data_IF_124583028063
#
_entry.id   IF_124583028063
#
_cell.length_a   1.000
_cell.length_b   1.000
_cell.length_c   1.000
_cell.angle_alpha   90.00
_cell.angle_beta   90.00
_cell.angle_gamma   90.00
#
_symmetry.space_group_name_H-M   'P 1'
#
loop_
_entity.id
_entity.type
_entity.pdbx_description
1 polymer ?
#
# COMPACT_ATOMS: atom_id res chain seq x y z
N UNK A 1 9.10 -9.56 -24.59
CA UNK A 1 8.36 -8.94 -23.12
C UNK A 1 9.68 -9.19 -22.08
N UNK A 2 9.55 -8.13 -21.70
CA UNK A 2 11.03 -8.02 -20.98
C UNK A 2 11.06 -8.25 -19.41
N UNK A 3 11.55 -9.49 -19.61
CA UNK A 3 11.75 -10.09 -18.26
C UNK A 3 12.15 -9.16 -16.68
N UNK A 4 12.99 -8.17 -16.96
CA UNK A 4 13.34 -7.19 -15.70
C UNK A 4 11.91 -6.50 -15.72
N UNK A 5 10.63 -6.13 -16.36
CA UNK A 5 10.00 -5.03 -16.11
C UNK A 5 8.76 -5.93 -15.26
N UNK A 6 8.78 -7.56 -15.60
CA UNK A 6 8.03 -8.41 -14.85
C UNK A 6 8.24 -8.37 -13.89
N UNK A 7 10.01 -8.90 -13.52
CA UNK A 7 10.72 -8.98 -12.18
C UNK A 7 9.96 -7.95 -11.29
N UNK A 8 10.33 -6.64 -11.49
CA UNK A 8 10.11 -5.57 -11.35
C UNK A 8 8.96 -5.21 -10.36
N UNK A 9 7.97 -5.21 -11.28
CA UNK A 9 6.16 -5.27 -11.05
C UNK A 9 6.19 -6.39 -10.32
N UNK A 10 6.69 -8.04 -10.13
CA UNK A 10 6.61 -8.62 -9.24
C UNK A 10 6.68 -8.03 -8.16
N UNK A 11 8.20 -7.84 -7.86
CA UNK A 11 8.72 -7.28 -6.29
C UNK A 11 7.91 -6.03 -5.90
N UNK A 12 7.57 -5.25 -6.51
CA UNK A 12 6.42 -4.00 -5.70
C UNK A 12 5.45 -4.95 -5.40
N UNK A 13 4.34 -5.93 -5.89
CA UNK A 13 3.11 -6.61 -5.43
C UNK A 13 3.31 -7.19 -3.99
N UNK A 14 4.76 -8.11 -3.82
CA UNK A 14 5.21 -9.00 -3.08
C UNK A 14 5.26 -8.10 -1.78
N UNK A 15 6.08 -6.50 -1.80
CA UNK A 15 6.51 -5.55 -1.60
C UNK A 15 4.80 -4.75 -0.63
N UNK A 16 4.32 -4.22 -1.37
CA UNK A 16 3.19 -4.38 -1.25
C UNK A 16 2.08 -4.66 -0.58
N UNK A 17 1.92 -6.21 -0.71
CA UNK A 17 1.48 -7.40 0.26
C UNK A 17 2.22 -7.72 1.46
N UNK A 18 3.08 -7.73 1.88
CA UNK A 18 3.89 -7.61 2.57
C UNK A 18 3.27 -6.19 3.81
N UNK A 19 3.94 -4.92 3.26
CA UNK A 19 3.44 -3.77 4.14
C UNK A 19 1.74 -3.53 4.60
N UNK A 20 1.16 -4.54 3.52
CA UNK A 20 -0.16 -3.90 3.82
C UNK A 20 -0.49 -5.31 4.82
N UNK A 21 -0.26 -6.67 4.85
CA UNK A 21 0.00 -7.29 6.51
C UNK A 21 -0.06 -6.51 7.27
N UNK A 22 1.89 -6.42 7.63
CA UNK A 22 2.35 -5.57 8.50
C UNK A 22 1.49 -4.61 9.06
N UNK A 23 1.03 -4.04 8.26
CA UNK A 23 0.21 -2.25 8.63
C UNK A 23 -1.06 -2.83 9.12
N UNK A 24 -1.84 -3.80 8.46
CA UNK A 24 -2.77 -4.71 9.08
C UNK A 24 -2.73 -4.90 10.63
N UNK A 25 -1.87 -5.31 10.98
CA UNK A 25 -1.34 -6.70 12.22
C UNK A 25 -0.89 -5.22 13.38
N UNK A 26 -0.21 -4.33 13.21
CA UNK A 26 -0.06 -3.50 13.43
C UNK A 26 -1.56 -2.29 14.05
N UNK A 27 -1.90 -2.22 13.13
CA UNK A 27 -3.37 -1.71 13.34
C UNK A 27 -3.82 -2.33 14.66
N UNK A 28 -4.65 -3.75 14.06
CA UNK A 28 -5.22 -4.78 15.38
C UNK A 28 -4.94 -4.55 16.67
N UNK A 29 -3.38 -4.53 16.88
CA UNK A 29 -2.82 -4.75 17.75
C UNK A 29 -3.15 -3.15 18.55
N UNK A 30 -2.88 -2.22 18.24
CA UNK A 30 -3.33 -0.84 18.98
C UNK A 30 -4.05 -0.26 19.25
N UNK A 31 -5.52 -1.18 18.51
CA UNK A 31 -6.84 -0.64 18.72
C UNK A 31 -7.40 -1.14 19.74
N UNK A 32 -7.42 -0.70 20.91
CA UNK A 32 -8.51 -0.78 22.03
C UNK A 32 -9.41 -1.45 21.91
N UNK A 33 -10.19 -2.14 22.51
CA UNK A 33 -11.78 -2.61 22.39
C UNK A 33 -12.11 -1.62 23.78
N UNK A 34 -12.88 -0.36 23.08
CA UNK A 34 -13.55 0.08 23.99
C UNK A 34 -14.29 -0.66 24.67
N UNK A 35 -14.57 -0.33 26.24
CA UNK A 35 -15.44 -0.90 26.74
C UNK A 35 -16.86 -0.60 26.96
N UNK A 36 -17.73 -1.45 26.85
CA UNK A 36 -19.13 -0.92 26.51
C UNK A 36 -19.54 0.33 27.48
N UNK A 37 -19.97 1.28 26.77
CA UNK A 37 -20.86 2.02 26.97
C UNK A 37 -21.92 2.09 27.76
N UNK A 38 -22.71 2.95 28.71
CA UNK A 38 -23.54 2.36 29.30
C UNK A 38 -24.88 2.33 28.71
N UNK A 39 -25.01 1.99 27.40
CA UNK A 39 -26.38 2.38 27.19
C UNK A 39 -26.74 0.78 25.52
N UNK A 40 -25.57 -0.27 25.69
CA UNK A 40 -25.41 -1.39 25.02
C UNK A 40 -24.32 -1.90 24.41
N UNK A 41 -24.82 -3.25 23.80
CA UNK A 41 -23.39 -3.76 22.90
C UNK A 41 -22.51 -2.54 21.96
N UNK A 42 -21.92 -1.65 22.42
CA UNK A 42 -21.21 -0.67 21.37
C UNK A 42 -20.47 -1.37 20.28
N UNK A 43 -20.78 -0.87 19.00
CA UNK A 43 -19.92 -0.90 17.66
C UNK A 43 -18.48 -0.82 17.45
N UNK A 44 -17.62 -0.81 18.84
CA UNK A 44 -16.74 -0.62 19.25
C UNK A 44 -15.47 -2.17 18.54
N UNK A 45 -16.46 -3.03 18.70
CA UNK A 45 -15.62 -4.39 17.93
C UNK A 45 -15.77 -4.18 16.60
N UNK A 46 -16.69 -3.34 16.10
CA UNK A 46 -16.34 -3.39 14.15
C UNK A 46 -14.92 -2.41 13.74
N UNK A 47 -15.28 -1.64 15.06
CA UNK A 47 -13.56 -0.84 14.36
C UNK A 47 -12.76 -1.57 14.55
N UNK A 48 -12.47 -2.85 15.49
CA UNK A 48 -11.18 -3.59 15.57
C UNK A 48 -10.87 -4.43 14.34
N UNK A 49 -12.21 -4.38 13.55
CA UNK A 49 -11.80 -5.16 12.80
C UNK A 49 -11.68 -4.79 11.17
N UNK A 50 -12.49 -2.90 11.09
CA UNK A 50 -12.19 -2.60 9.90
C UNK A 50 -10.91 -1.53 9.62
N UNK A 51 -10.66 -1.12 10.44
CA UNK A 51 -9.34 -0.41 10.63
C UNK A 51 -8.24 -1.28 10.25
N UNK A 52 -7.77 -2.19 10.71
CA UNK A 52 -6.67 -3.31 10.35
C UNK A 52 -7.01 -2.76 8.77
N UNK A 53 -7.96 -3.84 8.19
CA UNK A 53 -8.28 -3.30 7.00
C UNK A 53 -7.68 -2.02 6.20
N UNK A 54 -8.18 -1.32 6.44
CA UNK A 54 -8.02 -0.01 5.97
C UNK A 54 -6.63 0.52 6.12
N UNK A 55 -5.87 0.15 7.06
CA UNK A 55 -4.80 0.14 6.93
C UNK A 55 -3.89 -0.54 6.16
N UNK A 56 -4.11 -1.83 6.12
CA UNK A 56 -3.78 -3.17 5.51
C UNK A 56 -3.75 -1.81 3.80
N UNK A 57 -4.81 -1.63 3.46
CA UNK A 57 -5.63 -0.80 1.90
C UNK A 57 -4.94 0.26 1.56
N UNK A 58 -4.79 0.86 3.13
CA UNK A 58 -3.65 2.69 2.53
C UNK A 58 -2.10 1.92 2.51
N UNK A 59 -1.72 0.93 3.51
CA UNK A 59 -0.41 0.66 3.07
C UNK A 59 0.28 -0.12 1.48
N UNK A 60 -0.85 -0.66 1.09
CA UNK A 60 -0.91 -1.61 0.15
C UNK A 60 -0.58 -0.50 -1.33
N UNK A 61 -2.14 0.56 -1.42
CA UNK A 61 -2.04 1.75 -2.32
C UNK A 61 -0.66 2.44 -1.97
N UNK A 62 -0.57 3.14 -1.00
CA UNK A 62 0.91 3.63 -1.30
C UNK A 62 2.66 3.30 -1.84
N UNK A 63 2.46 1.58 -1.25
CA UNK A 63 3.81 1.26 -2.12
C UNK A 63 3.24 0.91 -3.74
N UNK A 64 2.16 0.82 -4.21
CA UNK A 64 1.71 0.80 -5.49
C UNK A 64 2.05 2.04 -6.43
N UNK A 65 1.26 3.27 -5.91
CA UNK A 65 1.73 5.01 -6.14
C UNK A 65 2.59 4.58 -6.36
N UNK A 66 3.86 4.39 -5.39
CA UNK A 66 5.61 4.70 -5.59
C UNK A 66 5.92 3.49 -6.40
N UNK A 67 5.26 2.41 -6.52
CA UNK A 67 6.25 1.40 -7.67
C UNK A 67 6.18 2.41 -9.04
N UNK A 68 4.41 3.12 -9.37
CA UNK A 68 4.21 3.12 -10.41
C UNK A 68 4.37 4.53 -10.89
N UNK A 69 4.97 5.24 -9.88
CA UNK A 69 5.66 6.40 -9.76
C UNK A 69 7.19 6.57 -10.51
N UNK A 70 8.11 5.63 -9.86
CA UNK A 70 9.41 5.11 -9.81
C UNK A 70 9.22 5.32 -11.68
N UNK A 71 8.38 3.94 -11.91
CA UNK A 71 8.57 3.05 -13.36
C UNK A 71 7.70 4.32 -14.38
N UNK A 72 7.10 4.92 -14.28
CA UNK A 72 6.89 6.49 -14.94
C UNK A 72 8.05 7.28 -15.52
N UNK A 73 8.65 7.47 -13.93
CA UNK A 73 10.05 8.50 -13.91
C UNK A 73 11.29 7.71 -14.70
N UNK A 74 11.59 6.69 -14.54
CA UNK A 74 12.40 5.83 -15.36
C UNK A 74 12.36 5.16 -16.93
N UNK A 75 11.28 5.47 -17.09
CA UNK A 75 10.55 5.55 -18.65
C UNK A 75 10.62 7.14 -19.61
N UNK A 76 10.38 7.87 -18.59
CA UNK A 76 10.81 9.75 -18.96
C UNK A 76 12.36 9.40 -19.53
N UNK A 77 12.76 9.69 -18.35
CA UNK A 77 14.03 9.49 -18.03
C UNK A 77 15.04 8.44 -19.31
N UNK A 78 14.77 7.39 -19.40
CA UNK A 78 15.03 6.51 -20.73
C UNK A 78 14.97 7.54 -22.09
N UNK A 79 13.29 7.56 -22.23
CA UNK A 79 13.07 8.71 -23.83
C UNK A 79 13.89 9.50 -23.82
N UNK A 80 14.09 10.56 -22.63
CA UNK A 80 15.02 11.72 -22.61
C UNK A 80 16.51 11.86 -23.38
N UNK A 81 16.57 10.39 -23.11
CA UNK A 81 18.33 10.13 -23.34
C UNK A 81 18.15 9.73 -24.78
N UNK A 82 17.22 8.66 -25.75
CA UNK A 82 17.41 8.34 -26.97
C UNK A 82 16.56 9.67 -27.56
N UNK A 83 16.03 10.14 -27.41
CA UNK A 83 15.37 11.32 -28.58
C UNK A 83 15.65 12.81 -27.17
N UNK A 84 16.90 13.06 -26.72
CA UNK A 84 17.17 14.34 -26.48
C UNK A 84 15.51 15.34 -26.54
N UNK A 85 14.88 15.95 -25.95
CA UNK A 85 14.18 16.63 -26.11
C UNK A 85 14.71 18.34 -26.65
N UNK A 86 14.33 18.66 -28.06
CA UNK A 86 15.11 19.93 -28.84
C UNK A 86 14.34 20.75 -28.24
N UNK A 87 14.85 21.23 -27.03
CA UNK A 87 14.77 23.08 -26.45
C UNK A 87 15.19 23.75 -27.28
#
# INVERSE_FOLDING_TARGET
MNWQRKAYDMVIVVVALVAALASALLAYDDIAIQSAGNFGRESGGIWKQVMPALYGYGAFAAVMVVGIAVRIFLRRRKQNVIAPNKV
#
